data_IF_669804945403
#
_entry.id   IF_669804945403
#
_cell.length_a   1.000
_cell.length_b   1.000
_cell.length_c   1.000
_cell.angle_alpha   90.00
_cell.angle_beta   90.00
_cell.angle_gamma   90.00
#
_symmetry.space_group_name_H-M   'P 1'
#
loop_
_entity.id
_entity.type
_entity.pdbx_description
1 polymer ?
#
# COMPACT_ATOMS: atom_id res chain seq x y z
N UNK A 1 -32.69 -14.38 8.80
CA UNK A 1 -31.53 -13.89 8.44
C UNK A 1 -30.49 -13.85 9.34
N UNK A 2 -29.67 -14.95 8.85
CA UNK A 2 -28.09 -15.72 9.28
C UNK A 2 -27.32 -14.23 9.50
N UNK A 3 -26.45 -14.74 10.17
CA UNK A 3 -25.28 -13.73 11.11
C UNK A 3 -24.85 -13.52 8.97
N UNK A 4 -24.37 -12.17 8.69
CA UNK A 4 -23.64 -11.84 7.39
C UNK A 4 -22.16 -12.29 8.08
N UNK A 5 -21.93 -13.59 7.81
CA UNK A 5 -20.65 -14.13 7.62
C UNK A 5 -19.76 -13.13 6.62
N UNK A 6 -19.10 -12.66 7.67
CA UNK A 6 -17.78 -11.84 7.83
C UNK A 6 -16.87 -12.57 6.89
N UNK A 7 -17.46 -12.32 5.60
CA UNK A 7 -16.26 -12.82 4.13
C UNK A 7 -14.67 -12.13 4.97
N UNK A 8 -14.20 -12.84 5.69
CA UNK A 8 -12.67 -12.54 5.52
C UNK A 8 -12.32 -12.67 4.64
N UNK A 9 -12.31 -11.57 3.77
CA UNK A 9 -11.74 -11.91 2.45
C UNK A 9 -10.25 -11.97 2.68
N UNK A 10 -9.67 -13.55 2.54
CA UNK A 10 -8.56 -13.69 3.69
C UNK A 10 -7.37 -12.83 3.20
N UNK A 11 -6.60 -12.06 3.72
CA UNK A 11 -5.87 -11.18 2.95
C UNK A 11 -5.00 -11.49 3.58
N UNK A 12 -4.00 -12.29 2.55
CA UNK A 12 -2.92 -12.79 3.27
C UNK A 12 -1.65 -11.89 2.50
N UNK A 13 -0.81 -11.55 3.65
CA UNK A 13 0.59 -11.39 3.44
C UNK A 13 1.46 -12.01 2.58
N UNK A 14 1.86 -11.41 1.26
CA UNK A 14 2.31 -12.30 0.52
C UNK A 14 3.71 -11.52 0.43
N UNK A 15 4.53 -10.28 0.58
CA UNK A 15 5.42 -9.94 0.46
C UNK A 15 5.63 -8.68 1.68
N UNK A 16 6.53 -8.49 2.08
CA UNK A 16 7.10 -7.07 2.46
C UNK A 16 8.05 -6.23 1.91
N UNK A 17 8.57 -5.38 2.19
CA UNK A 17 9.82 -4.48 1.39
C UNK A 17 10.17 -3.12 1.66
N UNK A 18 10.94 -2.49 1.81
CA UNK A 18 11.55 -1.30 2.25
C UNK A 18 11.97 -0.63 0.85
N UNK A 19 10.94 0.55 0.67
CA UNK A 19 11.88 1.23 -0.12
C UNK A 19 12.66 2.92 0.70
N UNK A 20 13.98 2.84 -0.07
CA UNK A 20 14.64 3.69 0.78
C UNK A 20 14.36 4.85 -0.35
N UNK A 21 14.12 6.30 0.56
CA UNK A 21 14.05 7.96 -0.31
C UNK A 21 14.54 8.69 0.19
N UNK A 22 16.05 9.06 -0.23
CA UNK A 22 16.71 9.92 0.56
C UNK A 22 17.45 8.88 1.89
N UNK A 23 16.79 10.05 3.01
CA UNK A 23 17.01 9.03 4.38
C UNK A 23 15.88 8.86 4.88
N UNK A 24 14.88 8.63 3.98
CA UNK A 24 13.35 8.37 4.91
C UNK A 24 13.51 6.26 4.33
N UNK A 25 12.96 5.88 5.02
CA UNK A 25 12.96 4.21 4.44
C UNK A 25 11.08 4.05 4.96
N UNK A 26 10.24 3.59 3.81
CA UNK A 26 9.37 3.20 3.72
C UNK A 26 9.03 2.24 3.65
N UNK A 27 8.30 1.57 4.77
CA UNK A 27 8.00 0.08 4.68
C UNK A 27 6.35 -0.12 3.88
N UNK A 28 6.85 -0.86 2.45
CA UNK A 28 5.67 -1.94 1.69
C UNK A 28 5.58 -3.05 2.02
N UNK A 29 3.76 -3.25 2.19
CA UNK A 29 3.27 -4.63 2.26
C UNK A 29 2.44 -5.35 1.53
N UNK A 30 2.34 -6.42 0.64
CA UNK A 30 1.93 -6.64 -0.29
C UNK A 30 0.61 -7.76 0.41
N UNK A 31 -0.53 -7.79 -0.38
CA UNK A 31 -1.61 -8.98 0.25
C UNK A 31 -2.15 -9.85 -0.73
N UNK A 32 -2.11 -10.84 -1.11
CA UNK A 32 -3.10 -11.53 -1.89
C UNK A 32 -4.84 -11.73 -1.34
N UNK A 33 -5.53 -11.23 -2.01
CA UNK A 33 -7.09 -10.97 -2.05
C UNK A 33 -7.51 -11.83 -2.80
N UNK A 34 -8.34 -13.05 -2.03
CA UNK A 34 -8.99 -14.31 -2.50
C UNK A 34 -10.31 -13.77 -2.54
N UNK A 35 -10.70 -13.32 -3.72
CA UNK A 35 -12.54 -13.09 -3.85
C UNK A 35 -13.12 -14.27 -3.76
N UNK A 36 -14.46 -14.36 -3.53
CA UNK A 36 -15.50 -15.23 -3.32
C UNK A 36 -15.69 -16.55 -4.47
N UNK A 37 -15.56 -15.48 -5.78
CA UNK A 37 -15.55 -15.84 -7.56
C UNK A 37 -14.13 -16.65 -7.64
N UNK A 38 -13.24 -16.63 -6.70
CA UNK A 38 -11.90 -17.19 -7.18
C UNK A 38 -11.10 -16.31 -7.94
N UNK A 39 -11.25 -14.79 -7.85
CA UNK A 39 -10.25 -14.20 -8.66
C UNK A 39 -9.34 -13.88 -7.63
N UNK A 40 -7.95 -13.22 -7.87
CA UNK A 40 -6.90 -13.36 -7.15
C UNK A 40 -7.18 -11.32 -7.54
N UNK A 41 -7.03 -11.02 -6.33
CA UNK A 41 -6.69 -9.73 -6.43
C UNK A 41 -5.34 -9.18 -5.61
N UNK A 42 -4.79 -8.14 -5.53
CA UNK A 42 -3.59 -7.65 -4.80
C UNK A 42 -3.62 -6.59 -4.11
N UNK A 43 -3.20 -6.08 -3.40
CA UNK A 43 -2.76 -4.83 -2.50
C UNK A 43 -1.98 -4.45 -2.19
N UNK A 44 -1.44 -3.56 -1.97
CA UNK A 44 0.14 -2.74 -1.14
C UNK A 44 -0.49 -1.78 -0.57
N UNK A 45 0.50 -1.66 0.93
CA UNK A 45 0.38 -0.53 2.09
C UNK A 45 1.14 -0.08 2.00
N UNK A 46 1.59 0.95 1.66
CA UNK A 46 2.59 2.09 1.90
C UNK A 46 2.69 2.33 3.40
N UNK A 47 3.66 2.24 4.35
CA UNK A 47 3.29 3.17 5.37
C UNK A 47 4.58 4.06 5.49
N UNK A 48 3.67 5.41 5.73
CA UNK A 48 4.20 6.35 5.54
C UNK A 48 4.32 7.23 7.24
N UNK A 49 3.73 6.84 7.67
CA UNK A 49 3.54 6.78 9.03
C UNK A 49 2.77 5.85 9.87
N UNK A 50 2.81 5.61 11.20
CA UNK A 50 2.14 4.80 12.35
C UNK A 50 0.69 4.88 12.12
N UNK A 51 0.31 6.25 11.62
CA UNK A 51 -1.22 6.57 11.32
C UNK A 51 -1.80 7.26 9.71
N UNK A 52 -0.88 6.80 8.96
CA UNK A 52 -0.79 7.28 7.58
C UNK A 52 -0.39 6.12 6.60
N UNK A 53 -1.33 5.85 5.95
CA UNK A 53 -1.34 4.70 4.39
C UNK A 53 -1.80 4.87 3.47
N UNK A 54 -0.82 4.54 2.33
CA UNK A 54 -1.55 4.57 0.87
C UNK A 54 -2.03 3.12 0.89
N UNK A 55 -2.90 2.34 0.35
CA UNK A 55 -3.58 1.35 -0.23
C UNK A 55 -3.69 1.58 -1.84
N UNK A 56 -2.86 0.75 -2.48
CA UNK A 56 -2.97 0.04 -3.59
C UNK A 56 -3.37 -0.92 -4.03
N UNK A 57 -4.01 -1.20 -5.02
CA UNK A 57 -4.79 -2.60 -5.30
C UNK A 57 -4.62 -2.46 -7.24
N UNK A 58 -3.54 -4.06 -7.64
CA UNK A 58 -4.22 -4.25 -8.57
C UNK A 58 -4.32 -5.72 -9.12
N UNK A 59 -4.03 -6.51 -10.39
CA UNK A 59 -4.31 -7.54 -10.62
C UNK A 59 -2.94 -8.74 -10.22
N UNK A 60 -1.89 -7.83 -9.96
CA UNK A 60 0.10 -8.15 -9.63
C UNK A 60 0.35 -7.87 -9.11
N UNK A 61 1.13 -8.95 -8.09
CA UNK A 61 2.05 -8.08 -7.25
C UNK A 61 3.00 -7.20 -7.77
N UNK A 62 3.68 -7.92 -8.96
CA UNK A 62 4.84 -6.68 -9.74
C UNK A 62 4.31 -5.51 -10.64
N UNK A 63 3.06 -5.34 -10.29
CA UNK A 63 2.52 -4.11 -11.38
C UNK A 63 2.33 -2.96 -10.02
N UNK A 64 2.39 -3.72 -8.42
CA UNK A 64 1.75 -3.36 -7.39
C UNK A 64 3.33 -2.68 -7.40
N UNK A 65 4.82 -3.20 -7.57
CA UNK A 65 6.00 -2.88 -6.77
C UNK A 65 6.28 -2.12 -7.79
N UNK A 66 6.33 -2.02 -9.18
CA UNK A 66 6.66 -1.37 -9.83
C UNK A 66 5.52 0.05 -9.41
N UNK A 67 4.50 0.30 -9.49
CA UNK A 67 3.97 1.56 -9.07
C UNK A 67 4.35 1.90 -7.55
N UNK A 68 5.06 0.88 -6.54
CA UNK A 68 5.21 1.45 -5.02
C UNK A 68 6.58 2.49 -5.67
N UNK A 69 7.56 1.82 -5.77
CA UNK A 69 8.66 2.37 -6.38
C UNK A 69 8.33 3.82 -7.42
N UNK A 70 7.37 3.97 -7.85
CA UNK A 70 7.51 5.78 -8.41
C UNK A 70 6.46 6.44 -7.33
N UNK A 71 5.48 6.23 -6.84
CA UNK A 71 4.13 6.64 -6.05
C UNK A 71 5.36 6.60 -4.16
N UNK A 72 6.02 6.19 -4.21
CA UNK A 72 6.33 6.49 -2.69
C UNK A 72 7.59 7.99 -3.04
N UNK A 73 8.24 7.79 -3.51
CA UNK A 73 9.22 9.17 -3.94
C UNK A 73 8.23 10.42 -4.42
N UNK A 74 7.59 10.25 -5.35
CA UNK A 74 6.46 11.40 -5.53
C UNK A 74 5.51 11.42 -4.21
N UNK A 75 5.01 10.91 -3.34
CA UNK A 75 4.56 11.17 -2.16
C UNK A 75 5.34 11.84 -1.52
N UNK A 76 6.72 11.05 -1.07
CA UNK A 76 7.33 11.88 0.24
C UNK A 76 7.63 13.33 -0.78
N UNK A 77 8.18 13.60 -1.43
CA UNK A 77 8.32 14.95 -2.14
C UNK A 77 7.18 16.00 -1.74
N UNK A 78 5.82 14.95 -2.65
CA UNK A 78 4.58 16.25 -2.52
C UNK A 78 4.54 16.85 -1.10
N UNK A 79 4.69 15.75 -0.10
CA UNK A 79 4.45 16.36 1.13
C UNK A 79 5.50 17.08 1.96
N UNK A 80 6.89 16.63 1.42
CA UNK A 80 8.10 17.71 1.74
C UNK A 80 7.58 19.81 1.28
N UNK A 81 7.12 20.00 -0.03
CA UNK A 81 6.97 20.76 -0.70
C UNK A 81 5.62 21.53 0.12
N UNK A 82 4.59 20.44 0.50
CA UNK A 82 3.28 21.38 0.94
C UNK A 82 3.87 21.61 2.50
N UNK A 83 4.68 21.08 3.21
CA UNK A 83 5.23 21.38 5.04
C UNK A 83 5.93 22.21 4.23
N UNK A 84 7.09 22.79 3.98
CA UNK A 84 7.81 23.90 3.60
C UNK A 84 6.62 25.02 3.14
N UNK A 85 5.51 25.16 2.79
CA UNK A 85 4.40 25.93 1.99
C UNK A 85 3.60 26.34 3.08
N UNK A 86 3.49 25.49 4.46
CA UNK A 86 2.94 25.64 5.55
C UNK A 86 3.26 26.43 6.48
N UNK A 87 4.86 26.42 6.81
CA UNK A 87 5.66 26.93 7.67
C UNK A 87 6.27 28.13 6.98
N UNK A 88 5.75 29.39 5.92
CA UNK A 88 6.32 30.18 5.59
C UNK A 88 4.62 31.26 6.25
#
# INVERSE_FOLDING_TARGET
MGPREEYKMFRTLVKTDTLSVEDQTVAVRYFELRTLRGARRYSAEILLSPVDRIILDDDSVTNLEARATRLVPATLYSRMLAARANAA
#
